data_IF_978535061159
#
_entry.id   IF_978535061159
#
_cell.length_a   1.000
_cell.length_b   1.000
_cell.length_c   1.000
_cell.angle_alpha   90.00
_cell.angle_beta   90.00
_cell.angle_gamma   90.00
#
_symmetry.space_group_name_H-M   'P 1'
#
loop_
_entity.id
_entity.type
_entity.pdbx_description
1 polymer ?
#
# COMPACT_ATOMS: atom_id res chain seq x y z
N UNK A 1 -7.62 15.07 13.78
CA UNK A 1 -8.48 14.70 12.76
C UNK A 1 -7.79 13.93 11.50
N UNK A 2 -8.02 13.51 10.80
CA UNK A 2 -7.25 12.56 9.61
C UNK A 2 -7.16 13.46 8.57
N UNK A 3 -6.05 13.39 7.68
CA UNK A 3 -5.98 13.63 6.51
C UNK A 3 -6.69 12.62 5.33
N UNK A 4 -6.83 13.69 4.32
CA UNK A 4 -7.45 12.84 2.97
C UNK A 4 -6.28 12.02 2.23
N UNK A 5 -6.13 10.79 2.79
CA UNK A 5 -4.91 10.07 2.32
C UNK A 5 -5.03 10.05 0.82
N UNK A 6 -4.55 9.59 -0.33
CA UNK A 6 -4.33 9.08 -1.85
C UNK A 6 -3.78 8.15 -1.69
N UNK A 7 -4.41 7.28 -2.37
CA UNK A 7 -4.39 5.74 -2.65
C UNK A 7 -3.15 5.92 -3.87
N UNK A 8 -3.69 6.28 -5.18
CA UNK A 8 -3.06 6.75 -6.09
C UNK A 8 -2.22 8.56 -6.14
N UNK A 9 -0.99 9.01 -5.39
CA UNK A 9 -0.27 10.08 -5.31
C UNK A 9 0.14 10.68 -6.35
N UNK A 10 -0.78 11.88 -6.22
CA UNK A 10 -0.49 13.00 -7.02
C UNK A 10 0.74 13.23 -7.83
N UNK A 11 1.77 12.96 -7.44
CA UNK A 11 3.05 13.43 -7.60
C UNK A 11 3.38 12.61 -8.67
N UNK A 12 2.42 10.95 -8.95
CA UNK A 12 3.14 10.20 -9.81
C UNK A 12 2.73 10.29 -11.04
N UNK A 13 1.71 11.61 -11.14
CA UNK A 13 0.91 11.88 -12.34
C UNK A 13 1.05 12.94 -12.75
N UNK A 14 2.39 13.43 -12.94
CA UNK A 14 2.74 15.16 -12.93
C UNK A 14 3.09 15.33 -14.54
N UNK A 15 2.94 14.16 -15.55
CA UNK A 15 3.30 14.30 -16.76
C UNK A 15 1.13 14.78 -17.19
N UNK A 16 0.41 14.92 -16.38
CA UNK A 16 -1.10 15.15 -17.17
C UNK A 16 -1.73 15.97 -15.88
N UNK A 17 -1.83 17.33 -16.42
CA UNK A 17 -2.82 17.93 -15.02
C UNK A 17 -4.36 17.06 -14.93
N UNK A 18 -5.27 17.04 -15.60
CA UNK A 18 -5.80 15.68 -15.47
C UNK A 18 -6.06 14.35 -14.73
N UNK A 19 -4.86 13.78 -15.29
CA UNK A 19 -4.11 12.62 -14.30
C UNK A 19 -4.21 12.84 -12.86
N UNK A 20 -3.63 13.80 -12.51
CA UNK A 20 -3.29 14.98 -11.13
C UNK A 20 -4.51 15.38 -10.82
N UNK A 21 -5.41 15.95 -11.01
CA UNK A 21 -6.66 15.96 -10.42
C UNK A 21 -7.65 15.04 -10.49
N UNK A 22 -7.69 13.84 -11.17
CA UNK A 22 -8.09 12.65 -10.88
C UNK A 22 -7.72 12.19 -9.78
N UNK A 23 -6.47 12.13 -8.93
CA UNK A 23 -6.04 11.55 -8.04
C UNK A 23 -7.48 12.40 -6.78
N UNK A 24 -7.76 13.58 -7.18
CA UNK A 24 -8.15 14.32 -5.60
C UNK A 24 -9.07 14.00 -5.82
N UNK A 25 -9.99 13.06 -6.54
CA UNK A 25 -11.84 12.10 -5.86
C UNK A 25 -11.61 11.71 -4.87
N UNK A 26 -12.37 11.68 -4.16
CA UNK A 26 -12.75 10.97 -3.01
C UNK A 26 -12.64 9.53 -2.68
N UNK A 27 -12.93 9.20 -4.18
CA UNK A 27 -12.75 7.47 -4.41
C UNK A 27 -11.52 7.25 -4.77
N UNK A 28 -10.45 7.84 -4.84
CA UNK A 28 -9.06 7.70 -4.71
C UNK A 28 -8.78 7.87 -3.14
N UNK A 29 -9.50 8.35 -2.28
CA UNK A 29 -8.74 8.82 -0.98
C UNK A 29 -9.75 8.00 0.26
N UNK A 30 -8.47 7.58 1.42
CA UNK A 30 -8.91 7.14 2.50
C UNK A 30 -8.60 7.99 3.80
N UNK A 31 -9.40 7.81 4.83
CA UNK A 31 -8.83 8.49 6.71
C UNK A 31 -7.48 8.43 6.66
N UNK A 32 -6.75 9.08 6.62
CA UNK A 32 -5.32 8.53 7.08
C UNK A 32 -4.40 9.66 7.57
N UNK A 33 -4.07 8.78 9.27
CA UNK A 33 -3.14 10.07 10.22
C UNK A 33 -2.56 10.47 9.76
N UNK A 34 -2.63 11.68 10.04
CA UNK A 34 -1.64 13.13 9.12
C UNK A 34 -0.14 12.72 9.16
N UNK A 35 0.23 12.17 10.41
CA UNK A 35 2.31 11.77 10.59
C UNK A 35 2.32 10.59 9.85
N UNK A 36 0.73 9.66 9.55
CA UNK A 36 1.32 8.32 8.37
C UNK A 36 1.82 9.04 7.11
N UNK A 37 0.63 9.78 6.47
CA UNK A 37 0.66 10.40 5.51
C UNK A 37 1.85 11.23 4.89
N UNK A 38 2.19 12.50 5.81
CA UNK A 38 3.20 13.08 5.88
C UNK A 38 4.57 12.96 5.61
N UNK A 39 4.66 11.41 6.06
CA UNK A 39 6.38 10.90 6.30
C UNK A 39 6.55 9.73 6.25
N UNK A 40 6.38 8.81 6.95
CA UNK A 40 6.37 7.10 6.29
C UNK A 40 6.09 6.97 5.42
N UNK A 41 4.55 7.07 5.04
CA UNK A 41 4.36 6.46 4.00
C UNK A 41 4.45 7.42 2.60
N UNK A 42 5.07 9.07 2.47
CA UNK A 42 5.31 9.81 1.71
C UNK A 42 6.68 9.31 0.79
N UNK A 43 7.72 8.45 2.10
CA UNK A 43 8.91 8.05 1.89
C UNK A 43 8.40 7.00 1.16
N UNK A 44 7.85 5.89 1.38
CA UNK A 44 7.35 4.81 0.56
C UNK A 44 7.09 5.06 -0.69
N UNK A 45 5.97 6.09 -0.84
CA UNK A 45 5.56 6.72 -2.27
C UNK A 45 6.70 7.15 -3.67
N UNK A 46 7.68 8.17 -2.52
CA UNK A 46 8.96 8.18 -3.43
C UNK A 46 10.27 7.53 -3.88
N UNK A 47 10.48 6.56 -2.93
CA UNK A 47 10.32 5.39 -2.92
C UNK A 47 10.05 4.47 -4.41
N UNK A 48 8.88 3.88 -4.33
CA UNK A 48 8.24 4.23 -5.26
C UNK A 48 8.07 4.46 -6.99
N UNK A 49 8.54 5.54 -6.73
CA UNK A 49 8.95 6.70 -7.80
C UNK A 49 10.21 6.46 -8.15
N UNK A 50 10.90 6.09 -7.28
CA UNK A 50 12.55 6.01 -7.55
C UNK A 50 13.21 4.60 -8.11
N UNK A 51 12.14 3.59 -8.18
CA UNK A 51 12.09 2.41 -8.45
C UNK A 51 12.48 2.36 -10.48
N UNK A 52 10.93 3.36 -11.03
CA UNK A 52 10.78 3.26 -12.23
C UNK A 52 12.09 3.68 -12.83
N UNK A 53 13.61 4.20 -12.53
CA UNK A 53 14.51 4.42 -12.63
C UNK A 53 15.17 3.61 -13.68
N UNK A 54 15.08 2.25 -12.23
CA UNK A 54 16.09 1.29 -12.79
C UNK A 54 14.96 0.09 -13.26
N UNK A 55 13.54 0.23 -13.89
CA UNK A 55 12.85 -0.81 -13.87
C UNK A 55 11.75 -0.34 -15.44
N UNK A 56 11.70 -1.46 -16.38
CA UNK A 56 11.52 -1.32 -17.87
C UNK A 56 10.15 -0.94 -17.17
N UNK A 57 8.91 -1.44 -16.20
CA UNK A 57 7.66 -0.90 -15.56
C UNK A 57 7.30 -1.27 -14.64
N UNK A 58 6.76 0.07 -13.66
CA UNK A 58 6.81 0.05 -12.26
C UNK A 58 5.05 -0.12 -12.25
N UNK A 59 4.55 -1.01 -11.61
CA UNK A 59 2.72 -1.23 -11.38
C UNK A 59 2.44 -0.80 -9.70
N UNK A 60 1.68 -0.20 -9.37
CA UNK A 60 1.62 -0.11 -7.95
C UNK A 60 -0.18 -0.43 -7.86
N UNK A 61 -0.40 -1.44 -6.77
CA UNK A 61 -1.53 -1.36 -6.29
C UNK A 61 -1.45 -0.70 -4.39
N UNK A 62 -2.25 -0.02 -4.00
CA UNK A 62 -2.59 0.37 -3.19
C UNK A 62 -3.74 0.17 -2.76
N UNK A 63 -4.10 -0.06 -1.19
CA UNK A 63 -5.39 -0.31 -0.46
C UNK A 63 -5.72 -0.17 1.07
N UNK A 64 -6.44 0.23 1.26
CA UNK A 64 -6.85 -0.11 3.03
C UNK A 64 -6.82 -1.30 3.51
N UNK A 65 -6.42 -1.94 4.56
CA UNK A 65 -7.03 -3.06 5.55
C UNK A 65 -7.60 -2.99 6.58
N UNK A 66 -8.32 -3.57 6.70
CA UNK A 66 -9.24 -3.57 8.14
C UNK A 66 -8.48 -5.08 9.14
N UNK A 67 -7.54 -5.20 9.25
CA UNK A 67 -6.72 -6.32 10.07
C UNK A 67 -7.46 -6.27 11.88
N UNK A 68 -7.87 -7.33 12.10
CA UNK A 68 -8.37 -8.10 13.09
C UNK A 68 -7.62 -8.17 14.48
N UNK A 69 -7.64 -7.68 15.80
CA UNK A 69 -6.95 -7.72 17.12
C UNK A 69 -8.12 -8.97 17.95
N UNK A 70 -6.97 -9.26 18.63
CA UNK A 70 -7.51 -9.91 19.95
C UNK A 70 -8.17 -9.21 20.88
N UNK A 71 -9.30 -9.12 21.65
CA UNK A 71 -9.26 -8.46 22.80
C UNK A 71 -9.25 -9.01 24.12
N UNK A 72 -9.42 -8.49 25.49
CA UNK A 72 -9.18 -9.19 26.26
C UNK A 72 -10.07 -10.51 26.87
N UNK A 73 -11.26 -10.30 26.04
CA UNK A 73 -12.15 -11.77 25.93
C UNK A 73 -11.43 -13.15 25.06
N UNK A 74 -10.11 -12.74 24.66
CA UNK A 74 -9.86 -13.79 23.98
C UNK A 74 -10.09 -14.47 22.22
N UNK A 75 -11.01 -13.26 22.19
CA UNK A 75 -11.90 -13.55 20.70
C UNK A 75 -11.33 -12.25 19.69
N UNK A 76 -11.26 -12.64 18.37
CA UNK A 76 -10.56 -12.04 17.27
C UNK A 76 -12.09 -10.80 16.99
N UNK A 77 -11.82 -9.58 16.91
CA UNK A 77 -12.57 -8.42 16.61
C UNK A 77 -11.61 -7.46 15.39
N UNK A 78 -12.96 -7.00 14.47
CA UNK A 78 -12.20 -6.08 14.04
C UNK A 78 -13.21 -4.92 14.05
N UNK A 79 -12.38 -3.92 14.44
CA UNK A 79 -12.51 -2.85 15.10
C UNK A 79 -12.23 -1.39 14.41
N UNK A 80 -12.74 0.07 13.59
CA UNK A 80 -12.34 0.54 12.98
C UNK A 80 -13.62 2.43 13.12
N UNK A 81 -12.95 2.97 13.38
CA UNK A 81 -13.23 4.38 13.25
C UNK A 81 -14.29 4.55 11.74
N UNK A 82 -15.40 5.12 12.10
CA UNK A 82 -16.51 5.52 11.01
C UNK A 82 -16.52 7.17 11.09
N UNK A 83 -16.43 8.13 10.26
CA UNK A 83 -16.54 9.45 10.32
C UNK A 83 -17.67 10.33 9.54
N UNK A 84 -17.91 10.88 10.19
CA UNK A 84 -18.87 11.94 9.10
C UNK A 84 -19.88 11.56 8.93
N UNK A 85 -21.29 12.16 8.39
CA UNK A 85 -22.86 11.71 8.39
C UNK A 85 -22.90 10.34 7.08
N UNK A 86 -21.61 10.38 6.75
CA UNK A 86 -21.98 9.08 5.52
C UNK A 86 -20.86 7.78 5.99
N UNK A 87 -20.54 7.91 7.70
CA UNK A 87 -20.05 7.04 8.24
C UNK A 87 -18.47 6.78 7.22
N UNK A 88 -17.93 7.27 6.92
CA UNK A 88 -16.69 6.69 6.22
C UNK A 88 -15.81 6.08 6.96
N UNK A 89 -15.29 4.73 6.82
CA UNK A 89 -14.56 3.98 7.45
C UNK A 89 -12.86 4.32 7.10
N UNK A 90 -12.27 4.19 8.35
CA UNK A 90 -11.00 4.63 8.61
C UNK A 90 -9.90 3.82 8.96
N UNK A 91 -9.12 3.08 8.12
CA UNK A 91 -8.88 2.04 7.60
C UNK A 91 -7.69 1.39 9.25
N UNK A 92 -7.68 0.29 9.49
CA UNK A 92 -6.37 0.20 10.48
C UNK A 92 -4.86 0.09 9.70
N UNK A 93 -5.02 -0.24 9.13
CA UNK A 93 -3.44 -0.25 7.39
C UNK A 93 -3.82 -0.12 6.59
N UNK A 94 -2.56 0.09 5.57
CA UNK A 94 -2.42 0.16 3.94
C UNK A 94 -1.51 -0.50 3.99
N UNK A 95 -1.99 -1.21 2.79
CA UNK A 95 -1.13 -1.96 1.99
C UNK A 95 -0.62 -1.18 0.45
N UNK A 96 0.85 -1.79 0.37
CA UNK A 96 0.93 -1.40 -1.20
C UNK A 96 2.02 -2.35 -1.47
N UNK A 97 1.20 -3.24 -2.79
CA UNK A 97 2.02 -3.89 -3.61
C UNK A 97 2.95 -3.16 -4.40
N UNK A 98 3.98 -3.18 -4.93
CA UNK A 98 4.88 -3.07 -5.99
C UNK A 98 5.19 -4.61 -6.93
N UNK A 99 4.90 -4.17 -8.45
CA UNK A 99 4.89 -4.91 -9.69
C UNK A 99 6.19 -4.68 -10.31
N UNK A 100 7.39 -5.16 -10.30
CA UNK A 100 8.28 -4.60 -10.80
C UNK A 100 9.04 -5.27 -11.87
N UNK A 101 8.36 -5.06 -13.37
CA UNK A 101 9.08 -5.68 -14.81
C UNK A 101 10.67 -5.11 -14.62
N UNK A 102 11.58 -6.16 -14.87
CA UNK A 102 13.14 -5.82 -15.32
C UNK A 102 13.26 -5.82 -17.17
N UNK A 103 14.30 -5.39 -17.29
CA UNK A 103 14.24 -5.68 -18.47
C UNK A 103 14.71 -6.82 -19.16
N UNK A 104 15.27 -7.31 -18.61
CA UNK A 104 15.38 -9.12 -18.26
C UNK A 104 13.67 -10.17 -18.66
N UNK A 105 12.79 -9.00 -18.48
CA UNK A 105 11.33 -9.60 -18.56
C UNK A 105 11.35 -10.40 -17.16
N UNK A 106 11.97 -10.46 -15.95
CA UNK A 106 11.69 -10.50 -14.27
C UNK A 106 10.76 -9.93 -14.13
N UNK A 107 9.86 -10.53 -13.19
CA UNK A 107 8.87 -9.71 -12.40
C UNK A 107 9.13 -9.97 -10.91
N UNK A 108 9.45 -8.62 -10.18
CA UNK A 108 9.87 -8.76 -8.87
C UNK A 108 8.60 -8.16 -8.18
N UNK A 109 8.26 -8.57 -6.84
CA UNK A 109 6.87 -8.48 -6.21
C UNK A 109 7.72 -7.62 -5.04
N UNK A 110 7.04 -6.14 -4.34
CA UNK A 110 7.59 -6.03 -3.45
C UNK A 110 6.21 -6.12 -2.25
N UNK A 111 5.50 -6.29 -1.52
CA UNK A 111 4.56 -5.87 -0.53
C UNK A 111 4.84 -5.02 0.98
N UNK A 112 4.12 -3.82 1.22
CA UNK A 112 4.22 -3.82 1.90
C UNK A 112 2.97 -2.99 3.18
N UNK A 113 3.28 -3.60 4.47
CA UNK A 113 1.87 -3.23 5.11
C UNK A 113 2.59 -2.28 6.10
N UNK A 114 2.00 -0.98 6.43
CA UNK A 114 2.05 0.14 7.64
C UNK A 114 0.11 0.18 7.91
N UNK A 115 0.60 0.28 9.53
CA UNK A 115 -0.47 0.83 10.33
C UNK A 115 -0.94 2.00 10.11
N UNK A 116 -2.54 2.38 10.61
CA UNK A 116 -2.94 3.60 9.94
C UNK A 116 -2.78 4.51 11.59
N UNK A 117 -1.60 4.54 12.10
CA UNK A 117 -0.46 5.35 13.57
C UNK A 117 -0.10 6.27 12.85
N UNK A 118 0.83 6.68 13.94
CA UNK A 118 2.10 7.38 13.86
C UNK A 118 3.23 6.26 13.46
N UNK A 119 3.81 6.10 12.75
CA UNK A 119 5.15 5.48 12.50
C UNK A 119 6.41 6.38 12.39
N UNK A 120 7.73 6.26 13.00
CA UNK A 120 8.51 6.47 13.11
C UNK A 120 9.14 6.33 11.43
N UNK A 121 9.45 7.30 10.70
CA UNK A 121 10.24 7.90 9.43
C UNK A 121 11.85 7.19 8.99
N UNK A 122 11.98 6.98 10.78
CA UNK A 122 13.83 6.43 10.67
C UNK A 122 13.88 5.04 10.14
N UNK A 123 12.47 4.15 10.48
CA UNK A 123 12.52 2.97 10.36
C UNK A 123 12.65 2.44 8.97
N UNK A 124 14.08 1.32 8.51
CA UNK A 124 13.90 1.29 7.47
C UNK A 124 12.68 0.66 6.62
N UNK A 125 11.98 1.04 5.44
CA UNK A 125 11.16 0.30 4.94
C UNK A 125 11.10 -0.68 4.52
N UNK A 126 12.03 -1.21 4.51
CA UNK A 126 12.33 -3.13 4.67
C UNK A 126 11.23 -3.44 6.00
N UNK A 127 11.63 -2.90 6.47
CA UNK A 127 10.78 -3.63 8.24
C UNK A 127 9.26 -3.78 7.75
N UNK A 128 8.82 -3.08 6.72
CA UNK A 128 7.10 -2.79 6.27
C UNK A 128 6.80 -4.06 5.50
N UNK A 129 7.75 -4.95 5.05
CA UNK A 129 7.69 -5.98 3.84
C UNK A 129 7.08 -7.15 4.56
N UNK A 130 5.84 -7.69 3.79
CA UNK A 130 5.11 -9.10 4.07
C UNK A 130 5.43 -10.17 3.11
N UNK A 131 5.06 -11.24 2.86
CA UNK A 131 4.50 -11.84 2.02
C UNK A 131 3.38 -11.54 1.90
N UNK A 132 3.30 -11.53 0.09
CA UNK A 132 1.97 -10.83 -0.75
C UNK A 132 0.87 -11.88 -0.17
N UNK A 133 1.27 -13.12 0.21
CA UNK A 133 -0.09 -14.32 0.32
C UNK A 133 -0.76 -13.36 1.75
N UNK A 134 -0.01 -12.76 2.82
CA UNK A 134 -0.55 -11.52 3.76
C UNK A 134 -1.94 -10.54 3.60
N UNK A 135 -1.72 -9.65 2.31
CA UNK A 135 -2.03 -9.16 2.02
C UNK A 135 -3.34 -9.86 1.28
N UNK A 136 -3.04 -10.58 0.14
CA UNK A 136 -4.49 -11.52 -0.03
C UNK A 136 -5.42 -12.04 0.58
N UNK A 137 -4.85 -12.49 1.81
CA UNK A 137 -5.42 -13.44 2.68
C UNK A 137 -6.65 -12.08 3.51
N UNK A 138 -5.62 -11.22 3.88
CA UNK A 138 -6.21 -10.06 4.15
C UNK A 138 -7.40 -9.04 3.89
N UNK A 139 -6.86 -8.79 2.46
CA UNK A 139 -7.59 -8.14 1.45
C UNK A 139 -8.88 -8.62 0.86
N UNK A 140 -8.52 -10.34 0.54
CA UNK A 140 -9.66 -10.92 -0.58
C UNK A 140 -9.21 -10.24 -1.90
N UNK A 141 -8.14 -10.09 -2.03
CA UNK A 141 -7.95 -9.54 -3.35
C UNK A 141 -6.59 -10.43 -3.77
N UNK A 142 -6.52 -10.94 -5.05
CA UNK A 142 -5.52 -11.61 -6.03
C UNK A 142 -4.56 -11.40 -6.69
N UNK A 143 -3.13 -11.12 -6.55
CA UNK A 143 -1.98 -10.37 -7.42
C UNK A 143 -1.66 -11.84 -7.80
N UNK A 144 -1.04 -12.31 -7.20
CA UNK A 144 0.27 -13.71 -8.10
C UNK A 144 -0.76 -14.27 -9.00
N UNK A 145 -1.49 -14.90 -8.89
CA UNK A 145 -2.27 -15.67 -10.02
C UNK A 145 -2.73 -14.74 -11.47
N UNK A 146 -2.93 -13.74 -11.11
CA UNK A 146 -3.57 -12.80 -12.26
C UNK A 146 -1.83 -12.29 -12.91
N UNK A 147 -0.81 -12.77 -11.96
CA UNK A 147 0.68 -12.01 -12.71
C UNK A 147 1.19 -13.03 -13.11
N UNK A 148 1.17 -14.52 -12.68
CA UNK A 148 1.09 -15.57 -13.11
C UNK A 148 0.59 -15.95 -14.70
N UNK A 149 -0.49 -15.76 -15.02
CA UNK A 149 -0.84 -15.36 -16.20
C UNK A 149 -0.14 -15.36 -17.27
N UNK A 150 0.31 -14.19 -16.71
CA UNK A 150 1.46 -13.34 -18.20
C UNK A 150 2.92 -13.96 -17.95
N UNK A 151 3.39 -14.45 -16.87
CA UNK A 151 4.92 -14.44 -17.19
C UNK A 151 5.10 -16.02 -15.80
N UNK A 152 6.00 -16.60 -16.37
CA UNK A 152 6.58 -18.00 -15.24
C UNK A 152 8.14 -17.31 -14.44
N UNK A 153 8.40 -16.07 -14.64
CA UNK A 153 9.27 -15.74 -13.98
C UNK A 153 9.06 -14.35 -12.71
N UNK A 154 8.63 -15.26 -11.62
CA UNK A 154 8.39 -14.17 -10.65
C UNK A 154 9.08 -14.68 -9.34
N UNK A 155 9.75 -13.23 -9.12
CA UNK A 155 10.62 -12.83 -7.59
C UNK A 155 9.66 -12.25 -6.74
N UNK A 156 8.87 -12.89 -5.42
CA UNK A 156 8.72 -12.13 -4.55
C UNK A 156 9.50 -11.75 -3.77
N UNK A 157 9.85 -10.56 -3.22
CA UNK A 157 10.66 -10.12 -1.83
C UNK A 157 9.43 -10.00 -0.61
N UNK A 158 9.79 -10.83 0.30
CA UNK A 158 9.70 -10.56 1.68
C UNK A 158 10.93 -10.14 2.77
N UNK A 159 10.06 -9.69 3.88
CA UNK A 159 11.21 -9.77 5.09
C UNK A 159 11.98 -10.64 4.98
N UNK A 160 13.23 -10.61 4.99
CA UNK A 160 14.70 -11.39 5.38
C UNK A 160 14.46 -11.82 6.56
N UNK A 161 14.02 -13.32 6.52
CA UNK A 161 14.53 -13.88 7.95
C UNK A 161 16.31 -13.48 8.17
N UNK A 162 16.58 -13.14 9.71
CA UNK A 162 17.62 -12.59 9.78
C UNK A 162 17.88 -13.54 11.02
#
# INVERSE_FOLDING_TARGET
>A
GFDRGHLAAAANHKWSQKAMKDTFYLSNVAPQVPHLNQHAWNNLEKYSRSLARNNKNVYVCTGPLYLPRMEADGKMYVKYQVIGKNNVAVPTHFFKVLILEKESGEIELRSYVMPNSPVDEKIPLERFLVPIESIERASGLLFVPNILKRTSNLKAITAGNK
#
